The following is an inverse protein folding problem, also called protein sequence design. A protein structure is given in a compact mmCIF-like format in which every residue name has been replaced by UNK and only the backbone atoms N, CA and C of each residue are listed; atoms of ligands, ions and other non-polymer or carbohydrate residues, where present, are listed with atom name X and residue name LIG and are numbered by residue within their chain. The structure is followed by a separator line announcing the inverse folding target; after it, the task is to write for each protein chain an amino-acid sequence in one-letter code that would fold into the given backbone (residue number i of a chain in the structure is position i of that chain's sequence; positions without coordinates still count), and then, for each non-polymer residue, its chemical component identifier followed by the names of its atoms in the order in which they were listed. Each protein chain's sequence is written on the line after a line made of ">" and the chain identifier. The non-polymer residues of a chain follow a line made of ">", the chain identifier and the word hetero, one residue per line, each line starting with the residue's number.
data_IF_793400596833
#
_entry.id   IF_793400596833
#
_cell.length_a   1.000
_cell.length_b   1.000
_cell.length_c   1.000
_cell.angle_alpha   90.00
_cell.angle_beta   90.00
_cell.angle_gamma   90.00
#
_symmetry.space_group_name_H-M   'P 1'
#
loop_
_entity.id
_entity.type
_entity.pdbx_description
1 polymer ?
#
# COMPACT_ATOMS: atom_id res chain seq x y z
N UNK A 1 -21.93 -1.02 -3.75
CA UNK A 1 -21.51 -0.67 -5.13
C UNK A 1 -22.81 -0.64 -5.81
N UNK A 2 -23.86 0.39 -5.79
CA UNK A 2 -25.02 0.23 -5.63
C UNK A 2 -25.55 1.26 -6.63
N UNK A 3 -24.93 2.15 -6.90
CA UNK A 3 -25.04 3.63 -7.61
C UNK A 3 -24.62 3.63 -8.80
N UNK A 4 -23.85 2.40 -9.70
CA UNK A 4 -23.13 2.52 -11.00
C UNK A 4 -23.86 0.50 -11.26
N UNK A 5 -23.69 0.83 -12.56
CA UNK A 5 -23.20 -0.88 -13.61
C UNK A 5 -22.29 -1.32 -13.50
N UNK A 6 -21.42 -0.50 -13.96
CA UNK A 6 -20.09 -1.10 -14.36
C UNK A 6 -18.98 -1.51 -13.12
N UNK A 7 -18.52 -2.72 -13.58
CA UNK A 7 -17.37 -3.24 -12.68
C UNK A 7 -16.62 -2.29 -11.72
N UNK A 8 -16.39 -2.25 -10.45
CA UNK A 8 -15.78 -1.61 -9.30
C UNK A 8 -14.56 -2.26 -9.12
N UNK A 9 -13.30 -1.68 -9.16
CA UNK A 9 -12.37 -2.63 -8.09
C UNK A 9 -11.96 -1.55 -7.13
N UNK A 10 -12.21 -2.32 -6.04
CA UNK A 10 -12.04 -1.43 -4.60
C UNK A 10 -9.75 -0.89 -4.46
N UNK A 11 -9.80 0.08 -3.99
CA UNK A 11 -8.20 0.23 -3.82
C UNK A 11 -7.64 0.86 -2.76
N UNK A 12 -6.93 0.60 -2.35
CA UNK A 12 -5.96 1.01 -1.16
C UNK A 12 -6.66 0.18 -0.03
N UNK A 13 -5.53 -0.24 0.94
CA UNK A 13 -5.42 -0.95 2.32
C UNK A 13 -5.44 -2.06 1.65
N UNK A 14 -5.39 -2.93 0.53
CA UNK A 14 -5.60 -4.31 0.22
C UNK A 14 -4.53 -5.25 0.51
N UNK A 15 -3.92 -5.91 0.46
CA UNK A 15 -3.00 -6.61 0.37
C UNK A 15 -2.78 -7.94 1.03
N UNK A 16 -4.02 -8.88 1.36
CA UNK A 16 -4.08 -10.08 1.62
C UNK A 16 -5.77 -10.40 1.37
N UNK A 17 -5.89 -11.80 1.61
CA UNK A 17 -7.49 -12.26 1.61
C UNK A 17 -8.31 -11.50 1.96
N UNK A 18 -8.14 -11.00 3.31
CA UNK A 18 -9.12 -10.75 4.75
C UNK A 18 -8.90 -9.37 3.97
N UNK A 19 -8.43 -8.21 3.17
CA UNK A 19 -8.95 -7.30 2.57
C UNK A 19 -9.35 -7.59 1.27
N UNK A 20 -9.52 -8.46 0.99
CA UNK A 20 -10.19 -8.71 -0.29
C UNK A 20 -11.28 -9.46 -0.17
N UNK A 21 -11.74 -10.26 1.14
CA UNK A 21 -12.76 -10.12 1.40
C UNK A 21 -13.66 -9.47 1.52
N UNK A 22 -12.83 -8.62 2.63
CA UNK A 22 -14.17 -7.43 2.50
C UNK A 22 -14.45 -6.52 1.98
N UNK A 23 -13.38 -5.72 0.71
CA UNK A 23 -13.63 -5.34 -0.41
C UNK A 23 -14.85 -6.26 -1.42
N UNK A 24 -14.96 -7.41 -1.45
CA UNK A 24 -16.35 -8.34 -2.32
C UNK A 24 -17.15 -8.15 -1.58
N UNK A 25 -17.33 -8.22 -0.15
CA UNK A 25 -18.39 -7.80 0.64
C UNK A 25 -19.18 -6.42 0.59
N UNK A 26 -18.25 -5.47 0.38
CA UNK A 26 -18.68 -4.13 0.13
C UNK A 26 -19.25 -4.07 -1.43
N UNK A 27 -19.58 -5.27 -2.23
CA UNK A 27 -19.73 -5.26 -3.68
C UNK A 27 -18.65 -5.10 -4.63
N UNK A 28 -17.76 -4.70 -4.13
CA UNK A 28 -16.75 -4.40 -5.11
C UNK A 28 -16.54 -5.75 -6.06
N UNK A 29 -16.70 -5.87 -7.46
CA UNK A 29 -16.56 -6.64 -8.47
C UNK A 29 -14.61 -7.47 -8.17
N UNK A 30 -13.75 -6.40 -7.94
CA UNK A 30 -12.55 -7.06 -7.62
C UNK A 30 -11.50 -5.95 -6.99
N UNK A 31 -10.67 -6.11 -6.73
CA UNK A 31 -9.33 -5.53 -6.44
C UNK A 31 -7.82 -4.73 -7.02
N UNK A 32 -7.62 -3.45 -6.46
CA UNK A 32 -6.56 -2.71 -7.41
C UNK A 32 -5.65 -2.93 -5.99
N UNK A 33 -4.60 -3.44 -6.49
CA UNK A 33 -3.46 -3.00 -5.36
C UNK A 33 -2.06 -2.99 -5.55
N UNK A 34 -1.17 -2.34 -4.97
CA UNK A 34 0.07 -1.09 -5.05
C UNK A 34 0.94 -1.75 -4.20
N UNK A 35 1.08 -1.28 -3.03
CA UNK A 35 2.08 -1.39 -1.76
C UNK A 35 2.57 -3.32 -2.16
N UNK A 36 1.54 -4.02 -1.89
CA UNK A 36 1.52 -5.58 -2.02
C UNK A 36 2.81 -6.10 -2.93
N UNK A 37 2.04 -5.54 -4.20
CA UNK A 37 2.86 -6.12 -5.44
C UNK A 37 4.38 -5.18 -5.98
N UNK A 38 4.48 -3.97 -5.07
CA UNK A 38 5.73 -3.44 -4.92
C UNK A 38 6.98 -4.38 -4.32
N UNK A 39 6.60 -5.03 -3.17
CA UNK A 39 7.54 -6.19 -2.61
C UNK A 39 7.08 -7.70 -3.23
N UNK A 40 7.05 -7.56 -4.13
CA UNK A 40 7.21 -8.76 -5.07
C UNK A 40 8.59 -9.14 -6.08
N UNK A 41 8.84 -10.25 -6.21
CA UNK A 41 10.56 -10.71 -6.83
C UNK A 41 10.26 -9.64 -8.40
N UNK A 42 9.22 -10.07 -9.01
CA UNK A 42 9.13 -8.94 -10.33
C UNK A 42 9.59 -7.66 -10.28
N UNK A 43 8.87 -7.10 -9.30
CA UNK A 43 8.41 -5.64 -9.29
C UNK A 43 9.81 -5.02 -9.48
N UNK A 44 10.06 -3.75 -10.19
CA UNK A 44 11.31 -3.59 -10.39
C UNK A 44 11.67 -2.07 -9.56
N UNK A 45 10.73 -2.81 -8.44
CA UNK A 45 11.49 -1.37 -7.06
C UNK A 45 12.65 -1.96 -6.39
N UNK A 46 13.91 -0.92 -6.16
CA UNK A 46 15.29 -1.11 -6.23
C UNK A 46 14.94 -2.31 -4.75
N UNK A 47 16.12 -2.80 -4.40
CA UNK A 47 15.83 -4.27 -3.42
C UNK A 47 15.83 -3.75 -1.99
N UNK A 48 16.74 -2.65 -1.96
CA UNK A 48 16.44 -2.05 -0.88
C UNK A 48 14.90 -1.50 -0.17
N UNK A 49 14.24 -0.92 -1.71
CA UNK A 49 12.58 -0.28 -1.45
C UNK A 49 12.22 -1.67 -0.70
N UNK A 50 11.82 -2.83 -1.89
CA UNK A 50 11.39 -3.52 -0.72
C UNK A 50 11.42 -3.92 0.36
N UNK A 51 12.80 -4.02 0.94
CA UNK A 51 13.23 -4.12 1.82
C UNK A 51 12.81 -3.34 3.14
N UNK A 52 12.49 -2.27 2.59
CA UNK A 52 11.88 -1.08 3.39
C UNK A 52 10.39 -1.62 3.29
N UNK A 53 9.74 -1.81 2.58
CA UNK A 53 8.40 -2.29 3.00
C UNK A 53 7.92 -3.32 3.62
N UNK A 54 8.67 -4.31 3.63
CA UNK A 54 8.59 -5.75 4.70
C UNK A 54 9.43 -5.53 6.47
N UNK A 55 9.81 -4.47 6.29
CA UNK A 55 9.98 -3.84 7.64
C UNK A 55 9.38 -2.82 8.23
N UNK A 56 8.56 -2.23 7.70
CA UNK A 56 7.47 -1.30 8.27
C UNK A 56 6.47 -1.65 9.30
N UNK A 57 6.23 -0.99 10.20
CA UNK A 57 5.12 -1.10 10.62
C UNK A 57 3.56 -0.23 10.50
N UNK A 58 2.75 -0.50 11.11
CA UNK A 58 1.63 0.20 10.40
C UNK A 58 0.95 1.67 10.89
N UNK A 59 2.13 2.56 11.32
CA UNK A 59 2.15 3.78 11.64
C UNK A 59 3.32 4.25 10.56
N UNK A 60 3.95 3.44 9.73
CA UNK A 60 5.10 4.49 8.64
C UNK A 60 5.00 5.23 8.00
N UNK A 61 3.40 5.54 7.22
CA UNK A 61 3.39 6.32 6.45
C UNK A 61 2.58 7.96 7.05
N UNK A 62 2.80 8.81 6.05
CA UNK A 62 2.06 10.43 6.35
C UNK A 62 1.70 10.41 5.14
N UNK A 63 0.15 11.23 5.09
CA UNK A 63 0.04 12.36 4.64
C UNK A 63 0.62 13.65 3.78
N UNK A 64 1.52 13.75 2.66
CA UNK A 64 1.79 14.85 1.88
C UNK A 64 1.28 15.37 0.85
N UNK A 65 1.25 17.29 1.19
CA UNK A 65 0.49 18.08 0.51
C UNK A 65 1.12 17.92 -0.98
N UNK A 66 1.06 17.21 -1.73
CA UNK A 66 2.27 17.35 -2.92
C UNK A 66 1.89 18.44 -3.66
N UNK A 67 2.67 19.00 -4.92
CA UNK A 67 2.49 20.67 -5.52
C UNK A 67 1.18 20.16 -6.36
N UNK A 68 1.07 19.14 -6.83
CA UNK A 68 -0.33 18.54 -7.62
C UNK A 68 -1.47 17.73 -6.73
N UNK A 69 -1.42 16.87 -6.04
CA UNK A 69 -2.20 16.06 -5.59
C UNK A 69 -1.90 16.09 -3.76
N UNK A 70 -2.87 15.71 -3.06
CA UNK A 70 -2.50 14.79 -1.70
C UNK A 70 -2.12 13.97 -1.98
N UNK A 71 -1.08 13.01 -1.65
CA UNK A 71 -0.48 11.49 -1.93
C UNK A 71 -0.08 11.02 -0.50
N UNK A 72 0.16 9.81 -0.05
CA UNK A 72 0.64 9.23 0.91
C UNK A 72 1.99 8.40 0.49
N UNK A 73 2.90 8.96 1.46
CA UNK A 73 4.23 8.13 1.58
C UNK A 73 4.66 7.56 2.67
N UNK A 74 5.80 6.62 2.55
CA UNK A 74 6.46 6.28 3.41
C UNK A 74 7.24 7.63 4.53
N UNK A 75 6.75 8.05 5.50
CA UNK A 75 7.66 8.85 6.88
C UNK A 75 9.07 8.12 6.61
N UNK A 76 9.87 9.27 6.09
CA UNK A 76 11.02 9.45 5.63
C UNK A 76 11.87 10.87 5.80
N UNK A 77 12.91 10.75 6.09
CA UNK A 77 13.97 12.40 5.84
C UNK A 77 12.99 13.06 4.84
N UNK A 78 12.62 12.60 3.46
CA UNK A 78 11.79 13.42 2.13
C UNK A 78 11.03 13.78 2.99
N UNK A 79 9.88 13.02 3.55
CA UNK A 79 8.60 13.52 3.81
C UNK A 79 8.58 15.02 4.96
N UNK A 80 9.45 14.56 5.80
CA UNK A 80 9.93 15.47 6.90
C UNK A 80 10.12 16.71 6.22
N UNK A 81 11.12 16.93 5.75
CA UNK A 81 11.76 17.90 5.28
C UNK A 81 10.86 18.77 4.15
N UNK A 82 9.98 18.04 3.19
CA UNK A 82 9.03 18.43 2.53
C UNK A 82 8.41 18.72 3.31
N UNK A 83 7.70 18.49 4.04
CA UNK A 83 6.41 18.55 5.40
C UNK A 83 6.79 20.02 5.70
N UNK A 84 7.88 20.36 6.50
CA UNK A 84 8.05 21.28 7.24
C UNK A 84 8.65 22.36 6.07
N UNK A 85 8.83 22.38 4.81
CA UNK A 85 9.34 23.73 4.04
C UNK A 85 7.97 24.25 3.42
N UNK A 86 6.86 23.48 3.31
CA UNK A 86 5.63 23.65 3.28
C UNK A 86 4.57 24.59 4.22
N UNK A 87 4.93 23.99 5.46
CA UNK A 87 4.66 24.77 6.77
C UNK A 87 5.23 25.85 6.79
N UNK A 88 6.08 25.78 5.97
CA UNK A 88 6.85 27.37 5.94
C UNK A 88 6.39 28.57 5.25
N UNK A 89 5.60 27.93 4.02
CA UNK A 89 5.20 28.04 2.93
C UNK A 89 5.96 28.83 1.80
N UNK A 90 6.81 28.03 1.70
CA UNK A 90 8.30 27.35 0.30
C UNK A 90 7.54 27.14 -0.51
N UNK A 91 7.95 27.74 -1.82
CA UNK A 91 8.12 26.78 -3.00
C UNK A 91 8.68 25.67 -2.92
N UNK A 92 8.14 24.25 -3.14
CA UNK A 92 8.99 23.37 -2.87
C UNK A 92 8.75 22.87 -4.58
N UNK A 93 8.58 23.66 -5.43
CA UNK A 93 8.20 23.42 -7.03
C UNK A 93 9.76 23.09 -7.41
N UNK A 94 10.68 22.02 -8.26
CA UNK A 94 11.49 22.12 -8.39
C UNK A 94 13.00 21.69 -7.27
N UNK A 95 12.58 21.73 -6.04
CA UNK A 95 13.76 21.65 -5.34
C UNK A 95 14.39 20.21 -4.84
N UNK A 96 13.15 19.81 -5.33
CA UNK A 96 13.16 17.72 -5.10
C UNK A 96 13.01 17.46 -6.76
N UNK A 97 14.53 16.95 -7.17
CA UNK A 97 14.67 16.33 -8.45
C UNK A 97 13.95 14.80 -8.59
N UNK A 98 13.19 14.68 -9.14
CA UNK A 98 12.95 13.03 -9.27
C UNK A 98 12.92 12.45 -8.07
N UNK A 99 12.19 13.13 -7.19
CA UNK A 99 11.94 12.38 -5.47
C UNK A 99 11.93 10.86 -5.71
N UNK A 100 10.86 10.63 -6.34
CA UNK A 100 10.45 8.85 -6.66
C UNK A 100 11.52 8.06 -7.06
N UNK A 101 12.47 8.87 -8.26
CA UNK A 101 13.39 7.99 -9.07
C UNK A 101 14.69 7.54 -8.11
N UNK A 102 14.76 8.55 -6.86
CA UNK A 102 16.19 8.43 -5.54
C UNK A 102 15.77 7.24 -5.23
N UNK A 103 14.22 6.91 -4.72
CA UNK A 103 13.87 5.68 -3.52
C UNK A 103 13.79 4.57 -4.96
N UNK A 104 12.76 4.70 -5.70
CA UNK A 104 12.41 3.34 -6.41
C UNK A 104 13.36 2.70 -7.48
N UNK A 105 14.42 3.67 -7.66
CA UNK A 105 15.60 3.32 -8.79
C UNK A 105 16.88 3.02 -8.05
N UNK A 106 17.11 4.53 -7.34
CA UNK A 106 18.51 4.56 -6.90
C UNK A 106 18.68 3.74 -5.88
N UNK A 107 17.29 3.35 -4.55
CA UNK A 107 17.62 2.90 -3.77
C UNK A 107 17.81 3.51 -2.36
N UNK A 108 17.46 4.94 -2.47
CA UNK A 108 17.65 5.84 -1.51
C UNK A 108 16.19 5.98 -0.84
N UNK A 109 15.62 4.90 0.01
CA UNK A 109 14.66 5.35 1.06
C UNK A 109 14.67 6.26 1.99
N UNK A 110 15.67 6.43 2.59
CA UNK A 110 15.28 7.61 3.63
C UNK A 110 15.30 8.99 2.52
N UNK A 111 15.73 9.09 1.85
CA UNK A 111 15.67 10.99 1.04
C UNK A 111 15.14 10.90 -0.20
N UNK A 112 14.84 9.88 -0.65
CA UNK A 112 13.53 9.26 -1.88
C UNK A 112 12.63 9.65 -1.72
N UNK A 113 11.59 10.03 -2.60
CA UNK A 113 9.59 10.26 -2.27
C UNK A 113 9.31 8.64 -2.34
N UNK A 114 8.93 7.92 -1.34
CA UNK A 114 8.27 6.66 -1.36
C UNK A 114 6.82 6.23 -1.35
N UNK A 115 6.03 6.53 -2.68
CA UNK A 115 4.39 6.44 -2.00
C UNK A 115 3.90 5.05 -1.69
N UNK A 116 3.44 4.73 -0.92
CA UNK A 116 2.62 3.40 -0.50
C UNK A 116 1.57 3.78 0.26
N UNK A 117 0.65 2.69 0.38
CA UNK A 117 -0.25 2.98 1.50
C UNK A 117 -0.37 2.22 2.69
N UNK A 118 -1.37 2.30 3.78
CA UNK A 118 -1.19 2.11 4.78
C UNK A 118 -1.36 0.57 5.18
N UNK A 119 -1.46 -0.58 3.83
CA UNK A 119 -1.19 -2.05 3.67
C UNK A 119 0.40 -2.03 4.67
N UNK A 120 1.24 -1.18 4.27
CA UNK A 120 2.41 -1.50 4.27
C UNK A 120 2.88 -2.34 5.36
N UNK A 121 2.06 -1.95 6.49
CA UNK A 121 2.26 -2.67 7.82
C UNK A 121 2.02 -4.06 8.38
N UNK A 122 1.20 -4.60 6.81
CA UNK A 122 0.87 -6.03 6.66
C UNK A 122 1.66 -7.00 6.01
N UNK A 123 2.20 -6.10 5.02
CA UNK A 123 3.33 -6.89 4.15
C UNK A 123 4.63 -7.60 4.91
N UNK A 124 4.96 -8.91 5.49
CA UNK A 124 5.97 -9.22 6.07
C UNK A 124 7.02 -9.90 5.22
N UNK A 125 6.79 -9.89 4.54
CA UNK A 125 7.42 -10.92 3.38
C UNK A 125 7.56 -10.28 1.98
N UNK A 126 9.09 -10.43 1.20
CA UNK A 126 8.85 -10.69 -0.39
C UNK A 126 9.02 -12.21 -1.15
N UNK A 127 7.20 -11.90 -2.09
CA UNK A 127 6.71 -13.14 -2.61
C UNK A 127 7.15 -12.86 -4.41
N UNK A 128 6.96 -14.22 -5.00
CA UNK A 128 6.52 -13.47 -6.65
C UNK A 128 4.62 -12.98 -6.41
N UNK A 129 4.87 -12.38 -8.01
CA UNK A 129 3.76 -11.72 -7.92
C UNK A 129 2.64 -13.23 -8.10
N UNK A 130 3.26 -14.44 -8.61
CA UNK A 130 1.94 -15.38 -8.40
C UNK A 130 1.60 -16.07 -7.14
N UNK A 131 2.71 -15.77 -6.22
CA UNK A 131 2.30 -16.68 -4.81
C UNK A 131 1.36 -15.49 -4.38
N UNK A 132 1.90 -14.19 -4.50
CA UNK A 132 1.07 -13.08 -4.06
C UNK A 132 -0.72 -13.47 -4.45
N UNK A 133 -1.02 -13.74 -5.66
CA UNK A 133 -2.13 -13.74 -6.02
C UNK A 133 -2.94 -15.23 -5.44
N UNK A 134 -2.05 -16.18 -5.85
CA UNK A 134 -1.97 -17.65 -5.09
C UNK A 134 -2.72 -17.55 -3.19
N UNK A 135 -2.12 -16.97 -2.99
CA UNK A 135 -1.95 -16.46 -1.41
C UNK A 135 -3.32 -15.96 -1.09
N UNK A 136 -3.72 -15.07 -1.66
CA UNK A 136 -5.50 -14.32 -1.89
C UNK A 136 -6.16 -15.04 -1.72
N UNK A 137 -6.41 -15.34 -3.19
CA UNK A 137 -7.42 -16.47 -3.61
C UNK A 137 -7.62 -17.62 -2.61
N UNK A 138 -6.39 -18.56 -2.11
CA UNK A 138 -6.50 -19.56 -1.16
C UNK A 138 -7.34 -18.91 -0.22
N UNK A 139 -6.63 -17.63 0.54
CA UNK A 139 -7.62 -17.44 1.61
C UNK A 139 -8.50 -17.06 1.72
N UNK A 140 -9.25 -16.97 0.86
CA UNK A 140 -11.10 -16.23 0.94
C UNK A 140 -11.51 -17.21 1.34
N UNK A 141 -11.56 -18.61 1.12
CA UNK A 141 -12.78 -19.60 1.82
C UNK A 141 -12.34 -19.56 2.90
N UNK A 142 -11.16 -19.87 3.78
CA UNK A 142 -10.72 -19.75 5.21
C UNK A 142 -11.39 -18.32 6.15
N UNK A 143 -11.27 -17.42 5.01
CA UNK A 143 -11.26 -16.02 5.70
C UNK A 143 -13.34 -15.92 5.68
N UNK A 144 -13.80 -16.29 4.97
CA UNK A 144 -15.73 -16.36 5.38
C UNK A 144 -15.88 -17.90 6.14
N UNK A 145 -15.46 -18.39 5.99
CA UNK A 145 -15.60 -19.47 7.06
C UNK A 145 -15.12 -18.92 8.84
N UNK A 146 -14.37 -18.21 8.85
CA UNK A 146 -13.64 -17.68 10.33
C UNK A 146 -14.91 -16.63 10.10
N UNK A 147 -14.91 -15.78 9.56
CA UNK A 147 -16.45 -14.27 9.35
C UNK A 147 -17.49 -15.24 10.05
N UNK A 148 -18.14 -16.54 8.87
CA UNK A 148 -19.41 -17.21 9.57
C UNK A 148 -19.62 -17.72 11.07
N UNK A 149 -18.46 -18.63 11.24
CA UNK A 149 -18.28 -19.12 12.75
C UNK A 149 -18.31 -18.07 13.77
N UNK A 150 -17.69 -16.29 13.85
CA UNK A 150 -17.59 -15.70 14.68
C UNK A 150 -19.78 -15.10 14.62
N UNK A 151 -20.08 -14.95 13.64
CA UNK A 151 -21.45 -14.39 13.64
C UNK A 151 -22.38 -15.81 14.17
N UNK A 152 -22.47 -16.54 13.77
CA UNK A 152 -23.04 -18.24 14.48
C UNK A 152 -22.83 -18.11 16.19
N UNK A 153 -21.84 -17.45 16.57
CA UNK A 153 -21.39 -17.68 17.99
C UNK A 153 -20.43 -19.26 18.09
N UNK A 154 -20.36 -19.32 17.52
CA UNK A 154 -19.27 -21.03 17.55
C UNK A 154 -18.14 -20.92 17.92
N UNK A 155 -17.70 -19.84 18.16
CA UNK A 155 -15.92 -19.53 18.76
C UNK A 155 -16.53 -19.32 19.97
N UNK A 156 -16.18 -20.78 20.81
CA UNK A 156 -16.05 -20.73 22.60
C UNK A 156 -14.41 -20.39 22.01
#
# INVERSE_FOLDING_TARGET
>A
ADTVKVPILAAGGIADSRGMVAALALGADGVYIGTRFMATHEGDAHPRVKQAVIRSQDACTVTVNKWVVVGRDLQNTFTNKYSEMMAQGASVEGLFQEPMYRALVRGDVKAGELPCGQSIGTIGNIMSAAEVIESMMEGIRSVLEQVESRISGDLA
#
